data_IF_117339500889
#
_entry.id   IF_117339500889
#
_cell.length_a   1.000
_cell.length_b   1.000
_cell.length_c   1.000
_cell.angle_alpha   90.00
_cell.angle_beta   90.00
_cell.angle_gamma   90.00
#
_symmetry.space_group_name_H-M   'P 1'
#
loop_
_entity.id
_entity.type
_entity.pdbx_description
1 polymer ?
#
# COMPACT_ATOMS: atom_id res chain seq x y z
N UNK A 1 -25.47 -18.25 -74.72
CA UNK A 1 -25.63 -18.46 -72.94
C UNK A 1 -24.54 -17.30 -73.00
N UNK A 2 -24.92 -15.96 -71.62
CA UNK A 2 -24.05 -15.24 -71.80
C UNK A 2 -23.61 -15.36 -70.06
N UNK A 3 -22.77 -15.43 -70.15
CA UNK A 3 -21.96 -15.08 -68.66
C UNK A 3 -21.47 -13.55 -68.02
N UNK A 4 -22.01 -12.70 -67.35
CA UNK A 4 -22.04 -11.48 -66.87
C UNK A 4 -20.52 -11.57 -65.76
N UNK A 5 -19.96 -10.41 -66.30
CA UNK A 5 -18.53 -10.03 -65.75
C UNK A 5 -19.21 -9.52 -64.14
N UNK A 6 -18.42 -9.71 -62.60
CA UNK A 6 -18.79 -9.62 -61.60
C UNK A 6 -17.70 -8.49 -61.37
N UNK A 7 -17.97 -7.55 -60.58
CA UNK A 7 -16.99 -6.33 -59.88
C UNK A 7 -15.41 -6.53 -59.27
N UNK A 8 -14.78 -6.20 -59.57
CA UNK A 8 -12.88 -5.90 -58.94
C UNK A 8 -13.28 -5.65 -57.38
N UNK A 9 -12.93 -6.23 -56.81
CA UNK A 9 -12.60 -6.04 -54.95
C UNK A 9 -11.54 -5.37 -55.41
N UNK A 10 -11.13 -4.44 -55.34
CA UNK A 10 -10.13 -3.34 -54.19
C UNK A 10 -10.39 -3.15 -52.84
N UNK A 11 -10.11 -4.08 -51.88
CA UNK A 11 -9.67 -3.32 -50.52
C UNK A 11 -8.73 -2.40 -50.27
N UNK A 12 -9.23 -1.40 -49.81
CA UNK A 12 -8.41 -0.61 -49.93
C UNK A 12 -7.57 -0.57 -48.67
N UNK A 13 -6.22 -0.85 -48.90
CA UNK A 13 -5.25 -0.84 -47.23
C UNK A 13 -5.33 0.18 -46.98
N UNK A 14 -6.45 0.58 -45.66
CA UNK A 14 -6.42 1.48 -44.83
C UNK A 14 -5.01 1.82 -44.25
N UNK A 15 -4.74 3.67 -44.90
CA UNK A 15 -3.45 3.90 -43.62
C UNK A 15 -3.65 4.10 -42.39
N UNK A 16 -2.93 3.18 -41.68
CA UNK A 16 -2.57 3.63 -40.60
C UNK A 16 -2.27 4.99 -40.20
N UNK A 17 -2.92 5.62 -39.07
CA UNK A 17 -3.56 6.95 -39.01
C UNK A 17 -2.39 7.19 -38.40
N UNK A 18 -0.97 7.54 -38.23
CA UNK A 18 0.24 8.02 -37.71
C UNK A 18 -0.09 9.12 -36.85
N UNK A 19 -0.81 9.77 -36.60
CA UNK A 19 -1.26 10.82 -35.65
C UNK A 19 -2.06 9.87 -34.47
N UNK A 20 -2.67 8.50 -34.34
CA UNK A 20 -3.26 7.96 -33.30
C UNK A 20 -1.92 7.02 -32.96
N UNK A 21 -0.75 6.61 -33.32
CA UNK A 21 0.43 6.10 -32.88
C UNK A 21 1.31 6.96 -32.34
N UNK A 22 1.26 8.18 -32.83
CA UNK A 22 1.87 9.41 -31.87
C UNK A 22 1.47 9.89 -30.66
N UNK A 23 0.19 9.82 -30.73
CA UNK A 23 -0.79 10.09 -29.10
C UNK A 23 -1.00 8.79 -28.44
N UNK A 24 -0.80 7.84 -29.13
CA UNK A 24 -0.91 6.78 -27.84
C UNK A 24 0.49 6.61 -27.06
N UNK A 25 1.86 6.82 -27.94
CA UNK A 25 3.39 6.44 -27.33
C UNK A 25 3.57 7.82 -26.44
N UNK A 26 2.53 8.80 -26.52
CA UNK A 26 2.90 10.30 -25.64
C UNK A 26 2.29 10.12 -24.38
N UNK A 27 1.18 9.41 -24.62
CA UNK A 27 0.33 8.71 -23.00
C UNK A 27 0.65 7.62 -22.82
N UNK A 28 1.14 6.91 -23.39
CA UNK A 28 1.97 6.04 -22.26
C UNK A 28 3.11 6.54 -21.56
N UNK A 29 3.90 7.16 -22.16
CA UNK A 29 4.99 7.90 -21.53
C UNK A 29 4.69 8.68 -20.56
N UNK A 30 3.23 9.38 -20.54
CA UNK A 30 3.08 10.13 -19.31
C UNK A 30 2.70 9.62 -18.30
N UNK A 31 1.83 8.40 -18.92
CA UNK A 31 1.08 7.20 -17.73
C UNK A 31 2.60 6.85 -16.83
N UNK A 32 3.42 6.53 -17.86
CA UNK A 32 4.83 5.70 -17.16
C UNK A 32 5.41 6.75 -16.28
N UNK A 33 6.00 7.87 -16.55
CA UNK A 33 6.36 9.05 -15.76
C UNK A 33 4.92 9.19 -14.25
N UNK A 34 4.26 9.49 -14.24
CA UNK A 34 3.30 9.91 -13.18
C UNK A 34 3.25 8.52 -12.37
N UNK A 35 2.95 6.93 -13.05
CA UNK A 35 3.28 5.73 -11.99
C UNK A 35 4.77 6.15 -11.14
N UNK A 36 6.03 6.30 -12.28
CA UNK A 36 6.93 6.37 -11.43
C UNK A 36 6.93 7.06 -10.41
N UNK A 37 6.57 8.49 -10.77
CA UNK A 37 6.91 9.66 -9.44
C UNK A 37 6.03 9.53 -8.39
N UNK A 38 4.74 8.60 -8.29
CA UNK A 38 3.94 8.00 -7.38
C UNK A 38 4.36 7.41 -6.44
N UNK A 39 5.64 6.45 -7.54
CA UNK A 39 6.03 5.01 -6.80
C UNK A 39 7.35 5.72 -6.06
N UNK A 40 7.70 6.56 -6.22
CA UNK A 40 8.79 7.25 -5.43
C UNK A 40 8.74 8.40 -4.48
N UNK A 41 7.49 8.45 -4.71
CA UNK A 41 7.10 9.59 -3.10
C UNK A 41 6.52 8.99 -2.37
N UNK A 42 5.51 7.46 -2.43
CA UNK A 42 5.14 6.40 -1.64
C UNK A 42 6.65 6.10 -0.89
N UNK A 43 7.31 5.80 -1.61
CA UNK A 43 8.71 4.83 -1.26
C UNK A 43 9.44 5.83 -0.54
N UNK A 44 9.34 7.17 -0.10
CA UNK A 44 10.04 8.22 0.35
C UNK A 44 9.39 7.86 2.12
N UNK A 45 8.34 8.03 1.53
CA UNK A 45 6.97 8.35 2.83
C UNK A 45 7.61 7.11 3.72
N UNK A 46 7.35 5.94 2.93
CA UNK A 46 7.63 4.56 3.61
C UNK A 46 8.54 4.40 4.29
N UNK A 47 10.25 4.81 3.53
CA UNK A 47 10.97 4.66 4.46
C UNK A 47 11.15 5.61 5.35
N UNK A 48 11.09 6.74 5.39
CA UNK A 48 10.62 7.86 6.06
C UNK A 48 9.97 7.29 7.54
N UNK A 49 8.80 6.59 7.23
CA UNK A 49 7.86 6.34 8.97
C UNK A 49 8.86 5.14 8.86
N UNK A 50 9.18 4.22 8.02
CA UNK A 50 10.13 2.85 8.83
C UNK A 50 11.13 3.33 9.64
N UNK A 51 12.33 3.87 9.68
CA UNK A 51 13.65 4.45 9.91
C UNK A 51 13.15 5.75 11.33
N UNK A 52 11.62 6.09 11.11
CA UNK A 52 11.31 7.11 12.30
C UNK A 52 10.97 5.58 13.59
N UNK A 53 9.63 4.70 12.96
CA UNK A 53 9.38 3.90 14.01
C UNK A 53 10.23 2.99 14.31
N UNK A 54 11.30 2.52 13.39
CA UNK A 54 12.44 2.30 14.38
C UNK A 54 12.79 2.71 15.49
N UNK A 55 13.32 3.93 15.28
CA UNK A 55 14.24 4.65 16.13
C UNK A 55 13.41 5.11 17.73
N UNK A 56 11.56 4.84 17.05
CA UNK A 56 10.81 5.35 18.49
C UNK A 56 11.20 4.09 19.18
N UNK A 57 11.12 3.06 18.51
CA UNK A 57 10.77 1.54 19.50
C UNK A 57 11.96 0.98 19.90
N UNK A 58 13.56 1.98 19.59
CA UNK A 58 14.23 1.22 20.00
C UNK A 58 14.73 2.10 21.74
N UNK A 59 13.69 2.93 21.79
CA UNK A 59 14.31 4.15 22.62
C UNK A 59 12.84 3.82 23.74
N UNK A 60 11.68 3.64 23.13
CA UNK A 60 10.53 4.00 23.84
C UNK A 60 9.79 2.94 24.03
N UNK A 61 10.11 1.50 23.29
CA UNK A 61 9.19 0.39 22.99
C UNK A 61 8.71 -0.28 24.85
N UNK A 62 9.39 0.24 25.72
CA UNK A 62 9.41 -0.81 27.38
C UNK A 62 7.71 0.49 28.00
N UNK A 63 7.84 1.68 27.32
CA UNK A 63 6.79 2.48 27.88
C UNK A 63 5.50 2.47 26.92
N UNK A 64 5.82 2.30 25.53
CA UNK A 64 4.35 1.95 24.95
C UNK A 64 3.56 0.46 25.13
N UNK A 65 4.69 -0.23 25.85
CA UNK A 65 3.86 -1.46 25.95
C UNK A 65 3.61 -1.45 27.20
N UNK A 66 3.85 -0.81 28.39
CA UNK A 66 3.42 -0.70 29.71
C UNK A 66 2.20 0.54 29.61
N UNK A 67 2.23 1.27 28.74
CA UNK A 67 0.86 2.59 28.48
C UNK A 67 -0.04 1.50 27.75
N UNK A 68 0.39 0.80 27.27
CA UNK A 68 -0.72 0.09 26.26
C UNK A 68 -1.03 -1.04 26.97
N UNK A 69 -0.91 -1.82 27.87
CA UNK A 69 -1.59 -3.26 28.23
C UNK A 69 -1.89 -2.38 29.46
N UNK A 70 -1.77 -1.39 30.43
CA UNK A 70 -2.67 -0.94 31.45
C UNK A 70 -3.91 -0.30 30.44
N UNK A 71 -4.19 0.13 29.49
CA UNK A 71 -5.90 0.27 28.42
C UNK A 71 -6.91 -0.26 28.92
N UNK A 72 -7.61 -0.51 29.17
CA UNK A 72 -9.01 -0.80 28.62
C UNK A 72 -9.31 -0.94 27.09
N UNK A 73 -10.20 -2.13 27.11
CA UNK A 73 -10.55 -2.38 25.57
C UNK A 73 -11.07 -0.94 25.12
N UNK A 74 -11.80 -0.24 25.34
CA UNK A 74 -12.58 0.80 25.18
C UNK A 74 -11.72 1.86 24.68
N UNK A 75 -10.63 2.51 25.55
CA UNK A 75 -9.26 3.31 25.26
C UNK A 75 -8.44 2.78 24.38
N UNK A 76 -8.25 1.55 24.30
CA UNK A 76 -7.73 0.96 23.25
C UNK A 76 -7.87 1.25 22.06
N UNK A 77 -9.40 0.98 21.33
CA UNK A 77 -10.39 1.14 20.41
C UNK A 77 -10.30 2.82 20.27
N UNK A 78 -10.17 3.98 21.21
CA UNK A 78 -10.27 5.08 20.89
C UNK A 78 -8.70 5.95 20.17
N UNK A 79 -7.76 4.84 21.03
CA UNK A 79 -5.90 5.51 20.65
C UNK A 79 -6.38 4.81 19.18
N UNK A 80 -6.39 3.85 18.56
CA UNK A 80 -6.52 2.91 17.13
C UNK A 80 -7.10 4.00 16.00
N UNK A 81 -8.24 4.60 16.82
CA UNK A 81 -9.40 5.37 15.84
C UNK A 81 -8.61 6.43 15.57
N UNK A 82 -8.04 6.97 16.41
CA UNK A 82 -7.65 8.11 16.67
C UNK A 82 -6.29 8.16 15.85
N UNK A 83 -5.31 7.43 15.67
CA UNK A 83 -3.87 7.14 15.10
C UNK A 83 -4.23 6.72 13.78
N UNK A 84 -5.67 6.18 13.12
CA UNK A 84 -5.89 5.78 11.92
C UNK A 84 -5.98 6.78 11.31
N UNK A 85 -7.07 8.17 11.61
CA UNK A 85 -6.90 9.13 10.83
C UNK A 85 -8.36 9.10 9.98
N UNK A 86 -9.25 8.57 10.10
CA UNK A 86 -10.59 8.01 9.51
C UNK A 86 -11.41 6.41 10.69
N UNK A 87 -12.59 6.46 9.83
CA UNK A 87 -13.13 5.51 10.72
C UNK A 87 -12.54 4.02 10.11
N UNK A 88 -12.01 3.40 11.26
CA UNK A 88 -11.39 2.07 11.11
C UNK A 88 -12.07 1.03 11.29
N UNK A 89 -12.12 -0.16 10.52
CA UNK A 89 -13.16 -1.39 10.62
C UNK A 89 -13.50 -1.49 11.42
N UNK A 90 -14.44 -2.00 11.96
CA UNK A 90 -14.88 -2.48 13.42
C UNK A 90 -14.89 -4.03 13.87
N UNK A 91 -14.78 -4.79 12.65
CA UNK A 91 -14.65 -6.31 12.64
C UNK A 91 -13.91 -7.13 12.13
N UNK A 92 -13.13 -8.42 12.74
CA UNK A 92 -12.43 -9.24 12.07
C UNK A 92 -12.18 -9.29 10.58
N UNK A 93 -12.14 -9.68 9.21
CA UNK A 93 -12.50 -9.69 7.86
C UNK A 93 -13.22 -8.73 7.91
N UNK A 94 -13.36 -7.26 7.20
CA UNK A 94 -14.34 -6.68 7.20
C UNK A 94 -14.38 -6.60 5.42
N UNK A 95 -13.93 -7.16 4.59
CA UNK A 95 -13.65 -7.59 3.44
C UNK A 95 -15.31 -8.74 2.92
N UNK A 96 -14.65 -9.45 4.10
CA UNK A 96 -15.48 -10.64 3.80
C UNK A 96 -17.33 -10.00 4.39
N UNK A 97 -17.13 -9.46 5.40
CA UNK A 97 -18.19 -8.62 6.21
C UNK A 97 -19.21 -7.93 4.84
N UNK A 98 -18.16 -7.47 4.39
CA UNK A 98 -18.97 -6.39 3.23
C UNK A 98 -19.61 -7.03 2.02
N UNK A 99 -18.99 -8.42 1.35
CA UNK A 99 -19.49 -9.29 0.60
C UNK A 99 -20.97 -10.16 1.10
N UNK A 100 -20.47 -10.19 2.23
CA UNK A 100 -21.98 -10.95 2.92
C UNK A 100 -23.11 -10.34 2.88
N UNK A 101 -22.71 -9.13 3.28
CA UNK A 101 -23.63 -7.91 3.35
C UNK A 101 -24.60 -7.76 2.00
N UNK A 102 -23.18 -7.28 0.78
CA UNK A 102 -23.63 -7.19 -0.60
C UNK A 102 -24.52 -8.08 -0.78
N UNK A 103 -24.61 -9.62 -0.74
CA UNK A 103 -24.86 -10.45 -1.51
C UNK A 103 -26.65 -10.65 -0.75
N UNK A 104 -26.46 -10.43 0.31
CA UNK A 104 -27.75 -10.36 1.23
C UNK A 104 -28.64 -9.15 0.86
N UNK A 105 -28.31 -8.14 0.32
CA UNK A 105 -28.56 -6.72 -0.08
C UNK A 105 -29.13 -7.25 -1.19
N UNK A 106 -28.60 -7.29 -2.29
CA UNK A 106 -28.49 -7.83 -3.69
C UNK A 106 -29.77 -8.83 -3.74
N UNK A 107 -30.06 -9.73 -3.08
CA UNK A 107 -31.21 -11.02 -2.98
C UNK A 107 -32.48 -10.31 -2.32
N UNK A 108 -32.31 -9.77 -1.56
CA UNK A 108 -33.36 -9.24 -0.96
C UNK A 108 -34.30 -7.43 -1.37
N UNK A 109 -33.15 -6.54 -1.94
CA UNK A 109 -34.02 -5.57 -2.26
C UNK A 109 -32.97 -5.17 -3.85
N UNK A 110 -32.32 -6.48 -4.69
CA UNK A 110 -31.71 -5.77 -5.86
C UNK A 110 -31.14 -4.83 -6.04
N UNK A 111 -30.33 -4.31 -5.21
CA UNK A 111 -29.09 -3.36 -4.85
C UNK A 111 -28.11 -3.58 -4.69
N UNK A 112 -27.21 -3.05 -5.73
CA UNK A 112 -25.77 -3.45 -5.93
C UNK A 112 -25.09 -2.03 -4.74
N UNK A 113 -24.49 -2.12 -3.94
CA UNK A 113 -23.84 -0.99 -3.10
C UNK A 113 -22.26 -0.78 -3.58
N UNK A 114 -22.19 -0.21 -3.41
CA UNK A 114 -20.42 0.77 -3.89
C UNK A 114 -19.31 0.55 -2.59
N UNK A 115 -18.26 -0.75 -3.06
CA UNK A 115 -17.70 -1.19 -2.50
C UNK A 115 -16.32 -0.22 -1.61
N UNK A 116 -16.51 -0.10 -0.78
CA UNK A 116 -15.16 0.53 0.51
C UNK A 116 -13.97 0.29 0.06
N UNK A 117 -13.27 0.59 -1.15
CA UNK A 117 -12.28 -0.27 -0.86
C UNK A 117 -10.66 -0.23 0.39
N UNK A 118 -10.84 0.44 1.11
CA UNK A 118 -10.16 0.30 1.75
C UNK A 118 -10.46 -1.03 2.88
N UNK A 119 -11.57 -1.41 3.39
CA UNK A 119 -11.72 -2.73 3.59
C UNK A 119 -11.36 -4.19 2.92
N UNK A 120 -10.98 -3.90 1.81
CA UNK A 120 -10.08 -4.96 0.75
C UNK A 120 -8.67 -4.77 1.00
N UNK A 121 -8.34 -3.43 1.19
CA UNK A 121 -6.97 -2.75 1.31
C UNK A 121 -5.99 -3.31 2.41
N UNK A 122 -6.43 -3.19 3.24
CA UNK A 122 -5.54 -3.71 4.82
C UNK A 122 -6.96 -4.52 5.81
N UNK A 123 -7.67 -5.62 5.39
CA UNK A 123 -8.62 -6.37 6.09
C UNK A 123 -8.12 -6.79 7.36
N UNK A 124 -6.38 -6.73 7.62
CA UNK A 124 -5.95 -7.29 9.07
C UNK A 124 -5.91 -5.76 9.94
N UNK A 125 -6.51 -4.82 9.28
CA UNK A 125 -6.32 -3.67 10.19
C UNK A 125 -8.31 -2.97 11.09
N UNK A 126 -8.21 -3.45 11.54
CA UNK A 126 -9.63 -3.42 12.34
C UNK A 126 -9.60 -3.38 14.21
N UNK A 127 -10.50 -2.63 14.48
CA UNK A 127 -11.09 -2.62 16.08
C UNK A 127 -10.82 -3.24 16.89
N UNK A 128 -11.53 -4.74 15.91
CA UNK A 128 -11.76 -5.87 16.91
C UNK A 128 -10.69 -6.82 17.38
N UNK A 129 -9.68 -6.70 16.24
CA UNK A 129 -8.16 -7.57 16.22
C UNK A 129 -7.09 -6.69 17.28
N UNK A 130 -7.10 -5.91 16.92
CA UNK A 130 -5.89 -4.59 17.63
C UNK A 130 -5.98 -4.24 18.64
N UNK A 131 -7.26 -4.66 19.51
CA UNK A 131 -8.04 -3.94 20.67
C UNK A 131 -7.75 -5.15 21.49
N UNK A 132 -7.64 -6.28 21.20
CA UNK A 132 -7.27 -7.60 21.65
C UNK A 132 -5.76 -7.92 22.10
N UNK A 133 -5.24 -8.64 23.17
CA UNK A 133 -4.30 -9.19 23.78
C UNK A 133 -2.95 -7.89 23.52
N UNK A 134 -2.34 -8.82 23.13
CA UNK A 134 -1.00 -8.48 22.24
C UNK A 134 -1.05 -7.79 20.81
N UNK A 135 -2.03 -8.12 20.08
CA UNK A 135 -1.86 -8.38 19.00
C UNK A 135 -1.51 -6.65 17.84
N UNK A 136 -1.94 -5.94 18.09
CA UNK A 136 -0.86 -4.19 18.21
C UNK A 136 0.10 -4.20 18.07
N UNK A 137 0.62 -4.68 19.38
CA UNK A 137 2.06 -4.54 20.04
C UNK A 137 2.60 -5.47 18.84
N UNK A 138 2.41 -6.60 18.88
CA UNK A 138 2.80 -7.68 17.96
C UNK A 138 3.36 -7.00 16.74
N UNK A 139 1.66 -6.09 15.55
CA UNK A 139 2.28 -5.60 14.50
C UNK A 139 3.04 -4.66 14.57
N UNK A 140 3.14 -3.60 15.27
CA UNK A 140 3.96 -2.79 15.67
C UNK A 140 6.06 -2.75 16.04
N UNK A 141 5.75 -3.92 16.77
CA UNK A 141 7.10 -4.72 16.81
C UNK A 141 7.68 -5.73 15.12
N UNK A 142 7.09 -6.36 14.55
CA UNK A 142 7.38 -6.57 13.26
C UNK A 142 7.73 -5.53 12.32
N UNK A 143 6.79 -4.43 11.95
CA UNK A 143 7.00 -3.24 11.23
C UNK A 143 8.07 -2.29 11.67
N UNK A 144 8.29 -2.66 12.76
CA UNK A 144 9.50 -1.62 13.11
C UNK A 144 11.04 -2.48 12.97
N UNK A 145 11.19 -3.64 13.32
CA UNK A 145 11.72 -4.92 12.71
C UNK A 145 12.31 -5.07 11.98
N UNK A 146 11.64 -5.28 10.73
CA UNK A 146 11.60 -5.59 9.45
C UNK A 146 11.94 -4.73 8.54
N UNK A 147 12.18 -4.98 7.05
CA UNK A 147 12.44 -3.24 5.96
C UNK A 147 10.89 -3.89 5.14
N UNK A 148 10.39 -2.69 4.90
CA UNK A 148 9.26 -2.74 3.90
C UNK A 148 9.16 -4.04 2.98
N UNK A 149 10.14 -4.48 2.09
CA UNK A 149 10.28 -5.27 1.54
C UNK A 149 9.53 -6.74 1.74
N UNK A 150 9.80 -6.98 3.13
CA UNK A 150 9.53 -8.34 3.73
C UNK A 150 8.01 -8.77 3.20
N UNK A 151 7.07 -7.46 3.46
CA UNK A 151 5.58 -7.48 3.80
C UNK A 151 5.03 -7.47 2.73
N UNK A 152 5.92 -7.53 1.53
CA UNK A 152 5.06 -7.10 0.01
C UNK A 152 4.30 -8.16 -0.52
N UNK A 153 4.59 -9.47 -0.05
CA UNK A 153 4.01 -10.64 -0.82
C UNK A 153 2.89 -11.13 0.26
N UNK A 154 2.78 -10.84 1.53
CA UNK A 154 1.86 -11.26 2.22
C UNK A 154 0.80 -9.41 2.09
N UNK A 155 1.39 -8.43 1.85
CA UNK A 155 0.56 -7.15 1.37
C UNK A 155 -0.56 -7.15 0.35
N UNK A 156 0.01 -8.16 -0.43
CA UNK A 156 -0.77 -8.10 -1.88
C UNK A 156 -1.90 -9.72 -1.64
N UNK A 157 -1.26 -10.32 -0.83
CA UNK A 157 -2.20 -11.45 -0.69
C UNK A 157 -2.85 -11.15 0.57
N UNK A 158 -2.93 -10.62 1.78
CA UNK A 158 -4.20 -9.77 2.04
C UNK A 158 -5.37 -9.58 1.37
N UNK A 159 -5.19 -8.67 0.06
CA UNK A 159 -5.75 -8.02 -0.85
C UNK A 159 -6.43 -8.91 -1.93
N UNK A 160 -6.25 -10.03 -1.51
CA UNK A 160 -6.45 -10.70 -2.99
C UNK A 160 -7.67 -10.99 -3.01
N UNK A 161 -8.88 -10.92 -2.18
CA UNK A 161 -10.21 -10.61 -1.98
C UNK A 161 -10.73 -9.60 -2.96
N UNK A 162 -9.61 -8.89 -2.55
CA UNK A 162 -10.20 -7.43 -3.05
C UNK A 162 -9.88 -7.71 -4.73
N UNK A 163 -8.95 -8.00 -4.99
CA UNK A 163 -8.65 -8.28 -6.90
C UNK A 163 -9.64 -8.94 -7.41
N UNK A 164 -9.62 -10.57 -6.61
CA UNK A 164 -10.54 -11.73 -7.30
C UNK A 164 -12.07 -10.66 -7.51
N UNK A 165 -12.65 -10.09 -6.29
CA UNK A 165 -14.09 -9.65 -7.01
C UNK A 165 -14.21 -8.49 -7.74
N UNK A 166 -12.97 -7.66 -8.11
CA UNK A 166 -12.61 -6.70 -9.34
C UNK A 166 -13.60 -5.25 -8.23
N UNK A 167 -12.94 -5.30 -7.19
CA UNK A 167 -13.11 -4.56 -6.31
C UNK A 167 -11.93 -3.52 -5.77
N UNK A 168 -10.77 -3.86 -6.10
CA UNK A 168 -9.35 -3.35 -6.37
C UNK A 168 -8.98 -3.90 -7.52
N UNK A 169 -8.69 -2.76 -8.46
CA UNK A 169 -8.34 -2.80 -10.18
C UNK A 169 -7.06 -2.47 -10.34
N UNK A 170 -5.86 -3.10 -10.02
CA UNK A 170 -4.57 -2.52 -10.22
C UNK A 170 -4.71 -1.76 -11.56
N UNK A 171 -4.07 -1.11 -11.99
CA UNK A 171 -3.46 -0.60 -12.92
C UNK A 171 -2.78 -1.78 -14.07
N UNK A 172 -2.63 -1.74 -15.06
CA UNK A 172 -2.22 -2.18 -16.61
C UNK A 172 -1.10 -1.44 -16.97
N UNK A 173 -0.06 -1.92 -17.05
CA UNK A 173 1.77 -0.99 -17.39
C UNK A 173 2.17 -2.18 -18.31
N UNK A 174 2.09 -2.56 -19.59
CA UNK A 174 3.00 -3.32 -20.33
C UNK A 174 4.02 -2.93 -20.59
N UNK A 175 5.42 -3.78 -20.44
CA UNK A 175 6.65 -3.65 -20.48
C UNK A 175 7.30 -3.25 -19.55
N UNK A 176 6.40 -2.99 -18.46
CA UNK A 176 7.14 -2.00 -17.15
C UNK A 176 7.16 -3.20 -16.41
N UNK A 177 8.02 -3.69 -15.32
CA UNK A 177 8.17 -4.53 -13.73
C UNK A 177 8.43 -2.97 -12.94
N UNK A 178 7.96 -3.40 -11.44
CA UNK A 178 8.53 -2.64 -10.48
C UNK A 178 9.24 -3.78 -9.66
N UNK A 179 9.99 -3.14 -9.10
CA UNK A 179 10.77 -4.04 -7.84
C UNK A 179 10.74 -2.87 -6.79
N UNK A 180 10.19 -4.32 -5.67
CA UNK A 180 9.91 -3.32 -4.34
C UNK A 180 10.90 -4.38 -3.67
N UNK A 181 12.02 -4.00 -3.39
CA UNK A 181 13.47 -4.51 -2.78
C UNK A 181 14.25 -3.43 -2.83
N UNK A 182 15.12 -3.76 -2.09
CA UNK A 182 16.02 -2.49 -1.35
C UNK A 182 15.26 -1.82 -0.19
N UNK A 183 16.39 -0.53 0.01
CA UNK A 183 16.07 0.09 1.35
C UNK A 183 16.27 1.70 0.83
N UNK A 184 16.33 2.41 0.01
CA UNK A 184 16.51 3.31 -0.67
C UNK A 184 15.05 3.75 -1.28
N UNK A 185 14.81 4.91 -1.70
CA UNK A 185 13.80 5.51 -2.57
C UNK A 185 14.34 5.26 -3.98
N UNK A 186 15.63 5.40 -4.48
CA UNK A 186 16.19 4.71 -5.86
C UNK A 186 16.31 3.41 -6.12
N UNK A 187 15.82 2.36 -5.14
CA UNK A 187 15.57 0.64 -5.12
C UNK A 187 14.43 -0.14 -4.99
N UNK A 188 13.65 1.08 -4.00
CA UNK A 188 12.26 0.47 -3.27
C UNK A 188 11.29 0.85 -4.22
N UNK A 189 10.09 0.62 -4.74
CA UNK A 189 8.90 1.33 -5.99
C UNK A 189 9.98 1.48 -7.38
N UNK A 190 10.97 0.98 -7.30
CA UNK A 190 11.84 1.15 -9.11
C UNK A 190 11.28 0.67 -10.03
N UNK A 191 10.46 1.38 -10.96
CA UNK A 191 9.67 1.19 -12.06
C UNK A 191 11.01 0.73 -13.05
N UNK A 192 10.93 -0.03 -14.03
CA UNK A 192 11.67 -0.90 -15.15
C UNK A 192 11.49 -1.35 -15.86
N UNK A 193 11.61 -0.46 -17.60
CA UNK A 193 10.84 -0.78 -18.62
C UNK A 193 11.97 -2.16 -18.57
N UNK A 194 11.47 -3.43 -19.62
CA UNK A 194 11.89 -4.95 -20.26
C UNK A 194 11.88 -4.57 -21.75
N UNK A 195 12.10 -5.31 -22.38
CA UNK A 195 12.06 -5.46 -24.12
C UNK A 195 11.59 -6.79 -23.96
N UNK A 196 10.24 -7.05 -25.03
CA UNK A 196 9.41 -7.80 -25.68
C UNK A 196 10.35 -9.35 -25.27
N UNK A 197 12.08 -9.53 -25.74
CA UNK A 197 12.52 -10.56 -25.22
C UNK A 197 12.91 -11.14 -24.35
N UNK A 198 12.84 -10.02 -22.79
CA UNK A 198 13.44 -10.20 -22.24
C UNK A 198 12.09 -10.28 -20.76
N UNK A 199 12.31 -11.30 -20.06
CA UNK A 199 11.13 -11.76 -18.98
C UNK A 199 11.66 -11.19 -17.99
N UNK A 200 11.24 -10.29 -16.91
CA UNK A 200 11.65 -9.79 -16.07
C UNK A 200 12.16 -11.37 -14.96
N UNK A 201 13.18 -11.18 -13.90
CA UNK A 201 13.24 -12.04 -13.32
C UNK A 201 12.96 -11.33 -12.10
N UNK A 202 11.64 -12.21 -11.03
CA UNK A 202 10.81 -11.29 -10.05
C UNK A 202 10.14 -9.83 -10.41
N UNK A 203 10.10 -9.10 -9.29
CA UNK A 203 9.25 -8.01 -9.58
C UNK A 203 7.60 -8.07 -9.51
N UNK A 204 7.09 -7.09 -9.78
CA UNK A 204 5.45 -6.69 -9.74
C UNK A 204 4.71 -6.12 -10.70
N UNK A 205 3.86 -6.31 -11.37
CA UNK A 205 2.72 -5.84 -12.33
C UNK A 205 3.21 -4.24 -11.66
N UNK A 206 2.97 -3.12 -12.47
CA UNK A 206 3.36 -2.03 -11.86
C UNK A 206 2.06 -1.01 -11.31
N UNK A 207 0.51 -2.07 -11.23
CA UNK A 207 -0.51 -1.30 -10.65
C UNK A 207 -0.39 -2.33 -9.18
N UNK A 208 0.09 -3.89 -9.23
CA UNK A 208 0.39 -4.22 -8.34
C UNK A 208 1.52 -3.59 -7.35
N UNK A 209 2.36 -3.31 -7.72
CA UNK A 209 3.32 -2.63 -6.70
C UNK A 209 2.83 -1.41 -6.33
N UNK A 210 2.04 -0.61 -6.97
CA UNK A 210 1.18 0.82 -6.40
C UNK A 210 0.42 0.52 -5.01
N UNK A 211 -0.24 -0.56 -5.96
CA UNK A 211 -1.12 -1.40 -4.70
C UNK A 211 -0.76 -1.71 -3.38
N UNK A 212 0.69 -1.90 -3.50
CA UNK A 212 1.17 -2.52 -1.99
C UNK A 212 1.92 -0.99 -1.48
N UNK A 213 2.99 0.06 -2.12
CA UNK A 213 2.97 0.92 -1.79
C UNK A 213 1.90 2.18 -0.92
N UNK A 214 1.21 1.47 -1.46
CA UNK A 214 -0.24 2.22 -0.47
C UNK A 214 -0.64 2.23 0.68
N UNK A 215 -0.65 0.84 0.58
CA UNK A 215 -1.13 -0.14 1.94
C UNK A 215 0.06 0.03 2.80
N UNK A 216 1.39 -0.21 2.80
CA UNK A 216 2.56 0.09 3.19
C UNK A 216 2.61 1.03 3.71
N UNK A 217 2.68 2.39 2.80
CA UNK A 217 2.56 3.70 3.39
C UNK A 217 1.53 4.20 4.44
N UNK A 218 -0.07 3.75 4.04
CA UNK A 218 -0.88 4.01 5.27
C UNK A 218 -0.34 3.41 6.52
N UNK A 219 -0.46 2.10 6.63
CA UNK A 219 -0.27 1.07 7.79
C UNK A 219 1.41 1.76 8.51
N UNK A 220 2.09 2.28 7.70
CA UNK A 220 3.62 2.56 8.32
C UNK A 220 3.12 4.41 9.01
N UNK A 221 2.05 5.23 8.46
CA UNK A 221 2.21 6.52 9.09
C UNK A 221 0.67 6.06 10.05
N UNK A 222 0.15 4.93 10.27
CA UNK A 222 -0.81 4.48 10.96
C UNK A 222 0.07 4.55 12.27
N UNK A 223 1.18 3.54 12.39
CA UNK A 223 1.76 3.02 13.30
C UNK A 223 2.93 3.63 13.83
N UNK A 224 3.48 4.99 13.25
CA UNK A 224 4.01 6.03 14.13
C UNK A 224 2.79 6.89 14.85
N UNK A 225 1.63 7.20 14.02
CA UNK A 225 1.05 8.23 14.87
C UNK A 225 0.45 7.48 15.94
N UNK A 226 -0.07 6.19 15.91
CA UNK A 226 0.30 5.32 17.24
C UNK A 226 0.87 5.42 18.29
N UNK A 227 2.42 5.34 18.30
CA UNK A 227 3.16 6.20 18.87
C UNK A 227 3.20 7.36 19.28
N UNK A 228 2.95 8.19 18.44
CA UNK A 228 2.94 9.47 18.89
C UNK A 228 1.65 9.77 20.34
N UNK A 229 -0.01 9.03 19.72
CA UNK A 229 -0.77 8.91 20.01
C UNK A 229 -0.74 8.08 21.76
N UNK A 230 0.20 7.17 22.00
CA UNK A 230 0.22 6.55 23.36
C UNK A 230 1.47 7.49 24.11
N UNK A 231 2.73 7.64 23.24
CA UNK A 231 3.26 8.47 23.98
C UNK A 231 3.15 10.31 24.36
N UNK A 232 2.14 10.79 23.96
CA UNK A 232 1.40 12.46 24.06
C UNK A 232 2.50 12.91 23.25
N UNK A 233 3.25 13.14 22.30
CA UNK A 233 4.49 13.29 22.08
C UNK A 233 4.42 13.39 20.19
N UNK A 234 4.56 14.15 19.62
CA UNK A 234 5.04 14.04 18.09
C UNK A 234 6.40 13.30 17.77
N UNK A 235 6.20 12.48 16.66
CA UNK A 235 7.55 11.86 16.01
C UNK A 235 8.78 12.32 16.32
N UNK A 236 9.11 13.70 15.57
CA UNK A 236 10.53 14.14 15.42
C UNK A 236 10.78 14.59 17.28
N UNK A 237 10.64 14.82 18.12
CA UNK A 237 10.75 14.97 19.14
C UNK A 237 11.04 13.36 19.89
N UNK A 238 10.30 12.44 19.48
CA UNK A 238 10.02 11.16 19.89
C UNK A 238 11.34 10.36 19.41
N UNK A 239 11.52 10.60 17.83
CA UNK A 239 13.15 10.71 17.58
C UNK A 239 14.47 11.18 17.93
N UNK A 240 14.09 12.21 18.30
CA UNK A 240 15.27 13.37 18.82
C UNK A 240 15.75 13.40 20.20
N UNK A 241 14.93 12.86 21.15
CA UNK A 241 15.31 12.99 22.28
C UNK A 241 16.88 12.33 22.51
N UNK A 242 17.88 12.80 22.59
CA UNK A 242 19.06 12.98 23.19
C UNK A 242 20.36 11.50 23.21
N UNK A 243 21.23 11.45 22.38
CA UNK A 243 22.61 11.22 22.39
C UNK A 243 23.19 11.92 23.62
N UNK A 244 23.51 11.46 24.63
CA UNK A 244 24.26 12.28 25.40
C UNK A 244 26.14 12.41 25.46
N UNK A 245 26.14 13.40 26.30
CA UNK A 245 27.47 13.98 25.60
C UNK A 245 28.52 13.67 25.69
N UNK A 246 29.54 13.54 24.90
CA UNK A 246 31.05 13.13 24.85
C UNK A 246 31.72 13.95 25.98
N UNK A 247 31.61 12.96 27.51
CA UNK A 247 32.55 13.36 28.21
C UNK A 247 33.43 14.37 28.68
N UNK A 248 33.57 15.97 29.27
CA UNK A 248 34.57 16.64 29.40
C UNK A 248 35.24 15.27 30.08
N UNK A 249 36.85 15.38 29.60
CA UNK A 249 37.99 14.70 30.77
C UNK A 249 38.35 16.16 30.97
N UNK A 250 38.35 16.30 32.59
CA UNK A 250 39.32 16.84 33.48
C UNK A 250 40.12 16.57 33.10
N UNK A 251 41.16 17.84 32.86
CA UNK A 251 43.11 17.64 33.68
C UNK A 251 43.36 17.14 34.87
N UNK A 252 44.10 15.99 35.29
CA UNK A 252 44.80 16.26 35.83
C UNK A 252 45.43 17.48 36.07
#
# INVERSE_FOLDING_TARGET
>A
MSIPEGPTVFSECGTVDTAKLLTAGTESEELVKKVGLEAAERSSIILYNWNALRRILDRHEDTIRKRWTKKTRVRKKTVLHEAWGGEMPRLHRPDIEYLLKEETELNTNGVMRQRPMGEFKWPHINLEDLSCGKTMLCLLNTRARYPPAAFVYHEIQSCSLGISSDTLVPLMLHGYIMYLEGETVESYGKLVAFGEDSHPIGGFQPGSGLLVLEIQQKVMEFLVKFCETILQQPAHTLIDQFSVPTGTLAPI
#
